data_IF_087035433557
#
_entry.id   IF_087035433557
#
_cell.length_a   1.000
_cell.length_b   1.000
_cell.length_c   1.000
_cell.angle_alpha   90.00
_cell.angle_beta   90.00
_cell.angle_gamma   90.00
#
_symmetry.space_group_name_H-M   'P 1'
#
loop_
_entity.id
_entity.type
_entity.pdbx_description
1 polymer ?
#
# COMPACT_ATOMS: atom_id res chain seq x y z
N UNK A 1 0.54 9.25 -22.72
CA UNK A 1 1.14 8.43 -21.43
C UNK A 1 0.78 8.96 -20.54
N UNK A 2 0.04 10.42 -20.96
CA UNK A 2 -0.62 10.65 -18.94
C UNK A 2 -1.74 10.10 -18.60
N UNK A 3 -2.49 9.47 -19.23
CA UNK A 3 -3.78 8.82 -18.84
C UNK A 3 -3.17 7.15 -17.79
N UNK A 4 -1.99 6.83 -18.35
CA UNK A 4 -1.65 5.79 -17.35
C UNK A 4 -1.12 5.99 -16.15
N UNK A 5 0.08 7.28 -15.97
CA UNK A 5 0.65 7.55 -15.24
C UNK A 5 -0.43 8.29 -13.85
N UNK A 6 -1.25 9.13 -14.42
CA UNK A 6 -2.41 9.74 -13.76
C UNK A 6 -2.90 8.51 -13.03
N UNK A 7 -3.47 7.76 -13.72
CA UNK A 7 -3.98 6.35 -13.25
C UNK A 7 -3.15 5.54 -11.93
N UNK A 8 -2.05 5.06 -12.21
CA UNK A 8 -1.43 5.28 -11.23
C UNK A 8 -0.61 5.82 -9.99
N UNK A 9 -1.08 7.00 -10.46
CA UNK A 9 -0.85 8.26 -9.38
C UNK A 9 -2.17 8.04 -8.50
N UNK A 10 -3.42 7.93 -9.07
CA UNK A 10 -4.40 7.95 -8.21
C UNK A 10 -4.55 6.48 -7.15
N UNK A 11 -4.30 5.46 -8.24
CA UNK A 11 -4.06 4.08 -7.16
C UNK A 11 -2.87 4.05 -6.25
N UNK A 12 -1.71 4.79 -6.00
CA UNK A 12 -0.82 5.07 -5.27
C UNK A 12 -1.17 5.65 -4.16
N UNK A 13 -1.95 6.82 -4.29
CA UNK A 13 -3.27 7.58 -3.15
C UNK A 13 -3.94 6.80 -2.49
N UNK A 14 -4.42 5.63 -3.14
CA UNK A 14 -5.91 5.32 -2.90
C UNK A 14 -5.17 3.96 -1.60
N UNK A 15 -4.13 3.60 -1.77
CA UNK A 15 -3.28 2.10 -1.35
C UNK A 15 -2.38 3.23 -0.25
N UNK A 16 -2.38 4.34 -0.25
CA UNK A 16 -1.68 4.94 1.19
C UNK A 16 -2.18 5.38 2.21
N UNK A 17 -3.97 6.20 1.72
CA UNK A 17 -4.84 6.38 2.59
C UNK A 17 -5.43 5.00 3.20
N UNK A 18 -5.64 4.20 2.52
CA UNK A 18 -5.65 2.76 2.91
C UNK A 18 -4.81 2.20 3.74
N UNK A 19 -3.42 2.26 3.68
CA UNK A 19 -2.68 2.03 4.21
C UNK A 19 -2.58 2.56 6.30
N UNK A 20 -2.77 4.28 5.88
CA UNK A 20 -2.78 5.37 6.79
C UNK A 20 -4.19 4.66 7.83
N UNK A 21 -5.29 4.29 7.42
CA UNK A 21 -6.31 4.04 7.84
C UNK A 21 -6.17 2.56 8.62
N UNK A 22 -5.45 1.38 8.36
CA UNK A 22 -4.98 0.47 8.50
C UNK A 22 -4.02 0.58 9.92
N UNK A 23 -2.77 1.46 9.74
CA UNK A 23 -2.20 1.76 11.01
C UNK A 23 -3.07 2.44 11.95
N UNK A 24 -3.68 3.00 11.80
CA UNK A 24 -4.37 3.59 12.83
C UNK A 24 -5.51 2.31 13.89
N UNK A 25 -5.55 1.92 13.02
CA UNK A 25 -6.33 0.78 14.09
C UNK A 25 -5.51 -0.13 14.19
N UNK A 26 -4.10 -0.77 13.53
CA UNK A 26 -3.00 -1.40 14.05
C UNK A 26 -2.30 -1.24 15.24
N UNK A 27 -2.57 -1.62 16.34
CA UNK A 27 -2.29 -1.77 17.72
C UNK A 27 -0.45 -2.55 17.81
N UNK A 28 -0.15 -3.22 16.63
CA UNK A 28 0.90 -4.41 16.69
C UNK A 28 0.66 -5.67 16.93
N UNK A 29 1.34 -6.91 16.59
CA UNK A 29 1.21 -7.92 16.46
C UNK A 29 0.95 -8.36 18.24
N UNK A 30 -0.39 -8.70 18.48
CA UNK A 30 -0.46 -9.72 19.80
C UNK A 30 -0.31 -10.98 19.66
N UNK A 31 0.93 -11.79 20.27
CA UNK A 31 0.54 -13.28 20.40
C UNK A 31 -0.29 -13.73 20.51
N UNK A 32 -0.35 -14.95 19.71
CA UNK A 32 -1.60 -15.63 19.61
C UNK A 32 -3.03 -15.17 18.92
N UNK A 33 -3.09 -13.77 18.44
CA UNK A 33 -4.79 -13.40 17.86
C UNK A 33 -3.81 -13.43 16.32
N UNK A 34 -4.76 -15.04 15.69
CA UNK A 34 -4.81 -14.64 14.07
C UNK A 34 -5.44 -13.98 13.52
N UNK A 35 -6.22 -12.55 14.46
CA UNK A 35 -6.64 -11.56 13.37
C UNK A 35 -5.75 -10.36 13.32
N UNK A 36 -4.41 -10.41 14.78
CA UNK A 36 -3.65 -9.16 14.45
C UNK A 36 -2.49 -9.62 13.82
N UNK A 37 -2.32 -11.11 13.60
CA UNK A 37 -1.73 -11.57 12.53
C UNK A 37 -2.14 -11.35 11.30
N UNK A 38 -3.46 -11.53 10.79
CA UNK A 38 -3.79 -11.13 9.94
C UNK A 38 -3.82 -9.39 9.24
N UNK A 39 -3.90 -9.01 10.36
CA UNK A 39 -4.15 -7.79 9.53
C UNK A 39 -2.66 -7.17 9.74
N UNK A 40 -1.75 -7.44 9.77
CA UNK A 40 -0.09 -7.43 9.48
C UNK A 40 -0.25 -7.83 8.01
N UNK A 41 -0.47 -9.24 7.98
CA UNK A 41 -0.17 -9.81 6.81
C UNK A 41 -0.73 -8.65 5.82
N UNK A 42 -2.21 -8.03 6.23
CA UNK A 42 -2.80 -7.43 5.23
C UNK A 42 -1.89 -6.42 4.85
N UNK A 43 -1.64 -5.39 6.24
CA UNK A 43 -0.97 -4.16 5.87
C UNK A 43 0.44 -4.53 4.47
N UNK A 44 1.31 -5.56 5.15
CA UNK A 44 2.35 -6.05 4.64
C UNK A 44 2.10 -6.33 2.69
N UNK A 45 1.17 -6.41 2.60
CA UNK A 45 0.19 -7.03 1.09
C UNK A 45 0.06 -5.36 0.71
N UNK A 46 -0.30 -4.48 1.19
CA UNK A 46 -0.79 -3.45 0.94
C UNK A 46 0.46 -2.29 0.43
N UNK A 47 1.84 -2.51 1.88
CA UNK A 47 3.17 -1.61 1.39
C UNK A 47 3.93 -2.34 0.15
N UNK A 48 3.64 -3.44 -0.09
CA UNK A 48 4.32 -4.13 -1.31
C UNK A 48 3.17 -3.67 -2.54
N UNK A 49 2.20 -3.26 -2.60
CA UNK A 49 1.71 -2.84 -3.48
C UNK A 49 1.48 -1.78 -3.59
N UNK A 50 2.03 -0.63 -2.80
CA UNK A 50 2.26 0.90 -2.70
C UNK A 50 3.82 0.84 -3.40
N UNK A 51 4.61 -0.21 -3.14
CA UNK A 51 5.84 -0.03 -3.47
C UNK A 51 5.94 -0.53 -4.94
N UNK A 52 5.12 -1.40 -5.39
CA UNK A 52 5.44 -1.68 -6.75
C UNK A 52 4.30 -0.41 -7.79
N UNK A 53 3.49 0.00 -7.35
CA UNK A 53 3.05 1.08 -8.19
C UNK A 53 3.93 2.58 -8.20
N UNK A 54 4.87 2.38 -7.32
CA UNK A 54 5.70 3.50 -6.82
C UNK A 54 6.83 3.13 -7.78
N UNK A 55 6.91 2.00 -7.80
CA UNK A 55 8.53 1.88 -8.86
C UNK A 55 7.94 2.05 -10.37
N UNK A 56 7.17 1.51 -10.70
CA UNK A 56 6.29 1.71 -12.10
C UNK A 56 6.56 3.28 -12.15
N UNK A 57 5.56 4.50 -11.35
CA UNK A 57 5.38 5.42 -11.38
C UNK A 57 7.03 5.70 -11.56
N UNK A 58 7.57 5.56 -11.24
CA UNK A 58 9.22 6.17 -11.06
C UNK A 58 9.93 5.77 -12.45
N UNK A 59 9.55 4.56 -12.83
CA UNK A 59 9.92 3.82 -14.35
C UNK A 59 9.27 5.03 -15.36
N UNK A 60 8.30 5.01 -15.25
CA UNK A 60 7.31 6.20 -16.66
C UNK A 60 7.74 7.44 -16.44
N UNK A 61 8.61 7.82 -15.38
CA UNK A 61 8.93 9.50 -15.76
C UNK A 61 10.43 9.83 -16.07
N UNK A 62 11.09 8.63 -15.49
CA UNK A 62 12.63 8.60 -16.08
C UNK A 62 12.84 7.73 -17.46
N UNK A 63 11.73 7.01 -18.29
CA UNK A 63 11.71 7.23 -19.83
C UNK A 63 11.13 8.73 -20.35
#
# INVERSE_FOLDING_TARGET
MDKKLASLIKKRDEYKEKLVEMYKHFHGVKHESAHSELQYSEIKVYEDMLNSVTEEIKKLKLD
#
